data_IF_024483080937
#
_entry.id   IF_024483080937
#
_cell.length_a   1.000
_cell.length_b   1.000
_cell.length_c   1.000
_cell.angle_alpha   90.00
_cell.angle_beta   90.00
_cell.angle_gamma   90.00
#
_symmetry.space_group_name_H-M   'P 1'
#
loop_
_entity.id
_entity.type
_entity.pdbx_description
1 polymer ?
#
# COMPACT_ATOMS: atom_id res chain seq x y z
N UNK A 1 -14.78 17.76 1.52
CA UNK A 1 -14.54 16.48 2.26
C UNK A 1 -15.16 15.56 1.13
N UNK A 2 -16.26 15.69 0.48
CA UNK A 2 -16.46 14.25 -0.19
C UNK A 2 -15.39 13.91 -1.75
N UNK A 3 -15.25 14.70 -1.91
CA UNK A 3 -13.99 15.17 -3.22
C UNK A 3 -12.80 13.92 -3.09
N UNK A 4 -12.62 14.07 -1.80
CA UNK A 4 -11.49 12.88 -1.30
C UNK A 4 -11.81 11.77 -1.11
N UNK A 5 -12.94 11.47 -1.10
CA UNK A 5 -13.85 10.27 -0.16
C UNK A 5 -12.79 8.82 -0.83
N UNK A 6 -13.11 8.47 -2.05
CA UNK A 6 -12.12 6.95 -2.27
C UNK A 6 -10.97 7.23 -2.60
N UNK A 7 -10.39 8.21 -2.35
CA UNK A 7 -8.59 8.11 -2.45
C UNK A 7 -8.43 8.13 -0.33
N UNK A 8 -9.42 8.48 -0.04
CA UNK A 8 -9.42 7.92 1.48
C UNK A 8 -9.36 6.86 1.64
N UNK A 9 -10.41 6.21 1.29
CA UNK A 9 -10.61 4.98 1.37
C UNK A 9 -9.51 4.26 1.00
N UNK A 10 -9.31 4.06 -0.39
CA UNK A 10 -7.73 3.30 -0.93
C UNK A 10 -7.08 3.76 0.08
N UNK A 11 -6.41 4.38 0.22
CA UNK A 11 -5.27 4.70 1.28
C UNK A 11 -5.56 4.48 2.73
N UNK A 12 -6.79 4.04 3.27
CA UNK A 12 -7.08 3.20 4.85
C UNK A 12 -6.84 1.36 4.12
N UNK A 13 -7.78 0.90 3.01
CA UNK A 13 -7.17 -0.37 2.50
C UNK A 13 -5.89 -0.50 2.08
N UNK A 14 -5.02 0.38 1.09
CA UNK A 14 -3.70 0.41 1.62
C UNK A 14 -2.81 -0.08 2.87
N UNK A 15 -2.94 0.81 3.56
CA UNK A 15 -2.71 0.67 5.25
C UNK A 15 -3.34 -0.37 5.58
N UNK A 16 -4.22 -0.96 5.69
CA UNK A 16 -4.68 -2.34 6.37
C UNK A 16 -3.79 -3.73 5.54
N UNK A 17 -3.47 -3.11 4.37
CA UNK A 17 -3.04 -4.35 3.93
C UNK A 17 -1.35 -4.35 4.22
N UNK A 18 -1.07 -3.04 4.66
CA UNK A 18 0.61 -3.05 5.30
C UNK A 18 0.46 -3.82 6.58
N UNK A 19 -0.63 -3.86 7.04
CA UNK A 19 -0.80 -4.72 8.69
C UNK A 19 -0.97 -6.07 8.20
N UNK A 20 -1.36 -6.53 7.74
CA UNK A 20 -1.69 -7.82 6.51
C UNK A 20 -0.30 -8.37 5.76
N UNK A 21 0.37 -7.32 5.11
CA UNK A 21 1.79 -7.64 4.84
C UNK A 21 2.85 -8.43 6.46
N UNK A 22 2.44 -7.51 6.78
CA UNK A 22 3.15 -7.75 8.37
C UNK A 22 2.85 -9.21 8.78
N UNK A 23 1.63 -9.71 8.97
CA UNK A 23 1.07 -10.69 9.20
C UNK A 23 1.56 -11.95 7.98
N UNK A 24 1.90 -11.76 6.57
CA UNK A 24 2.33 -12.55 5.91
C UNK A 24 3.54 -12.54 5.75
N UNK A 25 4.63 -11.72 6.36
CA UNK A 25 5.93 -11.86 5.98
C UNK A 25 6.42 -11.68 4.76
N UNK A 26 5.28 -10.48 4.33
CA UNK A 26 5.80 -9.92 2.90
C UNK A 26 7.81 -9.58 2.80
N UNK A 27 8.53 -8.99 3.50
CA UNK A 27 9.75 -8.92 3.56
C UNK A 27 10.39 -10.26 2.79
N UNK A 28 9.65 -11.54 2.86
CA UNK A 28 10.66 -11.96 2.13
C UNK A 28 10.42 -12.44 0.98
N UNK A 29 9.59 -11.29 0.34
CA UNK A 29 9.18 -11.31 -0.96
C UNK A 29 9.95 -10.53 -1.75
N UNK A 30 10.35 -9.12 -1.06
CA UNK A 30 11.65 -7.99 -1.45
C UNK A 30 12.98 -8.64 -1.37
N UNK A 31 13.68 -8.30 -2.43
CA UNK A 31 15.16 -8.56 -2.61
C UNK A 31 16.13 -8.26 -1.79
N UNK A 32 15.97 -7.84 -0.96
CA UNK A 32 17.12 -7.12 0.10
C UNK A 32 16.59 -7.60 1.39
N UNK A 33 15.34 -7.58 1.83
CA UNK A 33 14.91 -8.00 3.26
C UNK A 33 14.60 -9.56 2.98
N UNK A 34 14.46 -10.29 1.74
CA UNK A 34 14.40 -11.69 2.08
C UNK A 34 15.82 -12.36 2.34
N UNK A 35 16.82 -11.21 2.69
CA UNK A 35 17.54 -11.92 3.22
C UNK A 35 18.22 -11.89 4.45
N UNK A 36 17.42 -11.12 5.29
CA UNK A 36 17.60 -11.40 6.46
C UNK A 36 16.75 -12.17 7.03
N UNK A 37 17.05 -12.66 8.26
CA UNK A 37 16.47 -13.08 9.30
C UNK A 37 15.18 -12.82 9.97
N UNK A 38 13.83 -13.89 10.00
CA UNK A 38 12.58 -13.71 9.94
C UNK A 38 12.80 -12.50 11.14
N UNK A 39 12.87 -12.35 12.32
CA UNK A 39 13.04 -11.11 13.30
C UNK A 39 13.12 -10.30 13.03
N UNK A 40 14.54 -10.12 11.97
CA UNK A 40 15.76 -8.58 11.61
C UNK A 40 14.87 -8.27 10.81
N UNK A 41 13.87 -9.10 9.57
CA UNK A 41 13.20 -8.70 8.29
C UNK A 41 11.95 -8.20 8.53
N UNK A 42 11.20 -8.52 9.70
CA UNK A 42 10.07 -8.00 10.41
C UNK A 42 10.33 -6.72 11.20
N UNK A 43 11.01 -6.64 12.40
CA UNK A 43 11.73 -4.87 12.12
C UNK A 43 12.28 -3.96 11.40
N UNK A 44 13.20 -4.78 10.58
CA UNK A 44 13.17 -3.61 9.33
C UNK A 44 11.97 -3.20 8.74
N UNK A 45 11.26 -4.48 8.32
CA UNK A 45 9.99 -4.11 7.48
C UNK A 45 9.46 -2.58 8.15
N UNK A 46 8.67 -3.39 9.46
CA UNK A 46 7.88 -2.45 10.22
C UNK A 46 8.60 -0.88 10.76
N UNK A 47 10.32 -0.89 10.99
CA UNK A 47 10.54 0.71 11.25
C UNK A 47 10.93 1.22 10.07
N UNK A 48 10.62 1.23 8.60
CA UNK A 48 10.73 1.38 7.50
C UNK A 48 9.75 2.21 7.29
N UNK A 49 8.37 1.75 7.56
CA UNK A 49 6.75 2.04 7.41
C UNK A 49 6.63 3.26 8.42
N UNK A 50 7.52 3.63 9.78
CA UNK A 50 7.08 4.22 10.26
C UNK A 50 7.30 5.98 9.54
N UNK A 51 8.87 6.15 9.02
CA UNK A 51 9.15 7.27 8.57
C UNK A 51 8.37 7.44 7.06
N UNK A 52 7.90 6.26 6.50
CA UNK A 52 7.08 6.60 5.65
C UNK A 52 5.73 7.16 5.55
N UNK A 53 5.36 6.72 7.00
CA UNK A 53 3.99 7.36 7.00
C UNK A 53 4.36 8.62 7.58
N UNK A 54 5.43 8.52 8.10
CA UNK A 54 5.53 10.44 8.64
C UNK A 54 5.59 11.21 7.46
N UNK A 55 6.02 11.05 6.54
CA UNK A 55 6.72 11.63 5.28
C UNK A 55 5.14 11.52 4.12
N UNK A 56 4.65 10.36 4.55
CA UNK A 56 3.21 10.50 3.37
C UNK A 56 2.18 11.44 4.24
N UNK A 57 1.67 11.68 5.52
CA UNK A 57 1.06 12.41 5.60
C UNK A 57 1.32 13.74 6.22
N UNK A 58 2.94 13.98 6.60
CA UNK A 58 3.45 15.48 6.05
C UNK A 58 2.95 15.84 4.76
N UNK A 59 3.66 14.99 3.77
CA UNK A 59 2.92 15.53 2.25
C UNK A 59 1.31 16.39 2.00
N UNK A 60 0.72 14.76 2.36
CA UNK A 60 -0.62 15.18 2.12
C UNK A 60 -1.21 16.37 2.63
N UNK A 61 -0.69 16.89 4.57
CA UNK A 61 -1.92 17.60 4.99
C UNK A 61 -0.82 18.52 5.57
N UNK A 62 0.24 18.43 5.23
CA UNK A 62 1.23 19.88 5.96
C UNK A 62 1.18 21.33 5.10
N UNK A 63 0.33 21.37 4.27
CA UNK A 63 0.17 22.50 3.83
C UNK A 63 -1.41 23.23 4.02
N UNK A 64 -2.12 22.47 4.89
CA UNK A 64 -3.58 22.70 5.58
C UNK A 64 -4.55 22.25 4.44
N UNK A 65 -4.58 21.85 2.91
CA UNK A 65 -4.96 21.09 2.55
C UNK A 65 -4.93 19.61 1.47
N UNK A 66 -5.79 18.68 1.36
CA UNK A 66 -4.68 17.98 0.76
C UNK A 66 -3.99 18.28 -0.25
N UNK A 67 -2.69 17.96 -0.84
CA UNK A 67 -2.16 17.91 -2.08
C UNK A 67 -2.39 17.08 -2.68
N UNK A 68 -3.42 17.65 -3.94
CA UNK A 68 -3.59 17.10 -5.25
C UNK A 68 -2.58 16.02 -5.97
N UNK A 69 -1.53 16.49 -5.50
CA UNK A 69 -0.58 15.57 -6.84
C UNK A 69 0.14 14.54 -6.34
N UNK A 70 0.01 14.40 -4.59
CA UNK A 70 0.57 13.45 -4.05
C UNK A 70 -1.19 12.52 -4.40
N UNK A 71 -1.99 12.61 -4.25
CA UNK A 71 -3.58 12.27 -4.69
C UNK A 71 -3.17 11.32 -5.45
N UNK A 72 -2.99 11.80 -6.71
CA UNK A 72 -3.04 11.27 -7.75
C UNK A 72 -1.53 10.26 -8.07
N UNK A 73 -0.64 10.78 -7.22
CA UNK A 73 0.97 9.77 -7.24
C UNK A 73 0.54 8.57 -6.70
N UNK A 74 -0.21 8.82 -5.54
CA UNK A 74 -0.77 7.79 -4.34
C UNK A 74 -2.08 6.43 -5.01
N UNK A 75 -2.83 7.32 -6.12
CA UNK A 75 -3.86 6.76 -6.82
C UNK A 75 -2.85 5.37 -7.66
N UNK A 76 -2.09 5.89 -8.96
CA UNK A 76 -1.44 5.26 -9.62
C UNK A 76 -0.65 4.21 -8.63
N UNK A 77 0.05 4.77 -7.43
CA UNK A 77 0.91 3.35 -6.70
C UNK A 77 0.03 2.71 -6.66
N UNK A 78 -1.26 2.71 -5.54
CA UNK A 78 -1.87 1.48 -5.65
C UNK A 78 -2.58 0.77 -6.77
N UNK A 79 -2.32 0.91 -7.68
CA UNK A 79 -2.69 0.29 -9.16
C UNK A 79 -1.60 -0.50 -9.34
N UNK A 80 -0.25 0.55 -9.78
CA UNK A 80 0.55 -0.34 -9.81
C UNK A 80 1.02 -1.25 -8.38
N UNK A 81 0.77 -1.26 -7.30
CA UNK A 81 1.48 -2.18 -6.48
C UNK A 81 0.63 -3.22 -6.42
N UNK A 82 -1.21 -3.25 -6.70
CA UNK A 82 -1.88 -3.87 -7.15
C UNK A 82 -1.16 -5.28 -8.57
N UNK A 83 -0.70 -4.78 -9.29
CA UNK A 83 -0.27 -5.18 -10.74
C UNK A 83 1.04 -5.74 -10.16
N UNK A 84 1.89 -5.39 -8.95
CA UNK A 84 2.95 -6.11 -8.53
C UNK A 84 2.61 -7.55 -7.85
N UNK A 85 1.62 -7.69 -6.82
CA UNK A 85 0.63 -8.63 -5.86
C UNK A 85 0.37 -9.69 -7.12
N UNK A 86 -0.21 -9.38 -8.34
CA UNK A 86 -0.61 -10.15 -9.26
C UNK A 86 0.26 -10.73 -10.05
N UNK A 87 1.41 -10.18 -10.27
CA UNK A 87 2.46 -10.50 -11.51
C UNK A 87 3.25 -11.52 -10.11
N UNK A 88 3.37 -11.38 -8.59
CA UNK A 88 3.93 -11.89 -8.04
C UNK A 88 3.29 -12.88 -6.95
N UNK A 89 2.24 -13.35 -7.55
CA UNK A 89 0.92 -14.30 -6.98
C UNK A 89 1.45 -15.79 -6.62
N UNK A 90 2.45 -16.36 -7.85
CA UNK A 90 2.86 -17.47 -8.17
C UNK A 90 4.38 -17.86 -7.37
N UNK A 91 4.48 -16.73 -7.02
CA UNK A 91 6.19 -16.99 -6.17
C UNK A 91 5.80 -18.02 -4.70
N UNK A 92 6.75 -18.96 -4.52
CA UNK A 92 6.69 -19.66 -3.47
C UNK A 92 6.58 -18.69 -1.99
N UNK A 93 7.14 -17.85 -1.76
CA UNK A 93 7.23 -17.05 -0.40
C UNK A 93 6.31 -16.16 -0.66
N UNK A 94 5.10 -16.08 -1.86
CA UNK A 94 3.96 -15.13 -1.60
C UNK A 94 2.58 -15.73 -0.96
N UNK A 95 2.27 -15.41 0.50
CA UNK A 95 1.46 -16.01 1.38
C UNK A 95 -0.17 -15.45 1.01
N UNK A 96 -0.20 -14.30 0.39
CA UNK A 96 -1.47 -13.35 0.27
C UNK A 96 -2.34 -14.85 -0.19
N UNK A 97 -3.15 -15.72 0.47
CA UNK A 97 -3.97 -16.64 -0.07
C UNK A 97 -5.53 -16.26 0.13
N UNK A 98 -5.76 -15.56 1.37
CA UNK A 98 -7.19 -15.55 1.56
C UNK A 98 -7.97 -14.07 0.95
N UNK A 99 -9.14 -14.56 0.65
CA UNK A 99 -10.07 -13.03 0.16
C UNK A 99 -10.11 -11.98 0.80
N UNK A 100 -9.93 -12.13 2.29
CA UNK A 100 -10.04 -10.77 2.77
C UNK A 100 -8.09 -10.06 2.89
N UNK A 101 -7.41 -10.82 2.33
CA UNK A 101 -6.04 -10.02 1.51
C UNK A 101 -6.18 -9.63 0.31
N UNK A 102 -6.67 -10.42 -0.60
CA UNK A 102 -7.20 -9.83 -1.74
C UNK A 102 -7.84 -8.91 -1.81
N UNK A 103 -9.12 -8.93 -1.32
CA UNK A 103 -10.10 -7.84 -0.95
C UNK A 103 -9.26 -6.03 -0.43
N UNK A 104 -8.16 -6.36 0.32
CA UNK A 104 -7.14 -5.34 0.72
C UNK A 104 -6.38 -4.52 -0.61
N UNK A 105 -5.44 -5.07 -1.07
CA UNK A 105 -4.83 -4.43 -2.19
C UNK A 105 -5.58 -4.33 -3.50
N UNK A 106 -6.61 -5.20 -3.75
CA UNK A 106 -7.35 -5.12 -4.54
C UNK A 106 -8.52 -4.00 -4.33
N UNK A 107 -9.07 -3.60 -3.65
CA UNK A 107 -9.76 -2.95 -2.98
C UNK A 107 -8.71 -1.45 -3.57
N UNK A 108 -8.18 -1.53 -2.52
CA UNK A 108 -7.13 -0.04 -2.70
C UNK A 108 -6.51 0.65 -4.31
N UNK A 109 -6.19 -0.62 -5.18
CA UNK A 109 -6.10 -0.65 -6.24
C UNK A 109 -7.13 0.31 -7.43
N UNK A 110 -8.77 -0.47 -7.09
CA UNK A 110 -9.77 -0.35 -7.71
C UNK A 110 -10.37 1.42 -7.61
N UNK A 111 -9.81 1.40 -5.69
CA UNK A 111 -9.96 3.06 -5.13
C UNK A 111 -9.55 4.31 -6.04
N UNK A 112 -7.94 3.67 -6.45
CA UNK A 112 -7.08 4.25 -7.17
C UNK A 112 -7.81 4.18 -8.71
N UNK A 113 -7.73 3.53 -9.35
CA UNK A 113 -8.08 3.73 -10.52
C UNK A 113 -9.86 4.53 -11.17
N UNK A 114 -10.64 4.47 -10.13
CA UNK A 114 -12.00 5.09 -10.19
C UNK A 114 -11.64 6.23 -9.55
N UNK A 115 -10.63 7.03 -8.71
CA UNK A 115 -10.50 8.41 -8.06
C UNK A 115 -9.86 8.78 -9.19
N UNK A 116 -8.32 8.08 -9.86
CA UNK A 116 -7.91 9.14 -11.42
C UNK A 116 -8.73 8.93 -11.98
N UNK A 117 -10.09 8.25 -12.38
CA UNK A 117 -11.17 8.80 -13.91
C UNK A 117 -11.84 9.79 -13.02
N UNK A 118 -12.23 9.97 -12.06
CA UNK A 118 -13.41 11.22 -11.62
C UNK A 118 -12.00 12.22 -10.89
N UNK A 119 -10.94 12.27 -11.36
CA UNK A 119 -10.30 13.39 -10.91
C UNK A 119 -9.54 14.10 -12.39
N UNK A 120 -9.51 13.29 -13.32
CA UNK A 120 -9.57 13.71 -14.47
C UNK A 120 -11.16 14.88 -15.25
#
# INVERSE_FOLDING_TARGET
MLRYGLFIVGLCLFLAHEMDAVRHKEWQLLPILSRLGDEAGYRAFTAVHVPLYALLFWGLFGAGTIYRGLVVALDAFFIVHLALHVALRNLPDNRFRSVFSWGLFVGAGVCGVIDLLLAL
#
